data_IF_899428486049
#
_entry.id   IF_899428486049
#
_cell.length_a   1.000
_cell.length_b   1.000
_cell.length_c   1.000
_cell.angle_alpha   90.00
_cell.angle_beta   90.00
_cell.angle_gamma   90.00
#
_symmetry.space_group_name_H-M   'P 1'
#
loop_
_entity.id
_entity.type
_entity.pdbx_description
1 polymer ?
#
# COMPACT_ATOMS: atom_id res chain seq x y z
N UNK A 1 -1.54 24.87 7.59
CA UNK A 1 -0.92 24.08 6.27
C UNK A 1 -1.99 24.43 5.50
N UNK A 2 -1.96 24.64 4.33
CA UNK A 2 -2.74 24.68 2.90
C UNK A 2 -3.08 23.22 2.19
N UNK A 3 -4.48 22.54 2.33
CA UNK A 3 -4.46 21.61 1.74
C UNK A 3 -3.87 21.58 -0.11
N UNK A 4 -3.39 20.44 -0.36
CA UNK A 4 -2.82 20.72 -1.97
C UNK A 4 -4.00 20.50 -2.69
N UNK A 5 -5.61 20.89 -2.52
CA UNK A 5 -6.45 21.07 -3.06
C UNK A 5 -7.19 19.18 -3.35
N UNK A 6 -7.22 19.30 -4.92
CA UNK A 6 -8.27 17.84 -5.17
C UNK A 6 -6.31 17.11 -5.40
N UNK A 7 -5.69 17.03 -5.43
CA UNK A 7 -3.98 16.71 -5.77
C UNK A 7 -4.03 15.84 -4.41
N UNK A 8 -3.92 16.68 -3.54
CA UNK A 8 -4.68 16.07 -1.72
C UNK A 8 -5.39 15.11 -1.36
N UNK A 9 -6.21 14.85 -2.02
CA UNK A 9 -7.73 14.27 -2.10
C UNK A 9 -6.98 12.98 -3.13
N UNK A 10 -6.71 12.60 -4.15
CA UNK A 10 -5.82 12.12 -4.68
C UNK A 10 -4.50 11.08 -4.36
N UNK A 11 -3.98 12.36 -4.10
CA UNK A 11 -2.24 11.89 -3.76
C UNK A 11 -1.88 11.79 -2.20
N UNK A 12 -1.29 10.44 -2.08
CA UNK A 12 -0.34 10.30 -0.41
C UNK A 12 -0.09 9.47 0.16
N UNK A 13 -0.56 9.26 1.33
CA UNK A 13 -0.32 8.07 1.79
C UNK A 13 -1.43 6.97 1.24
N UNK A 14 -1.59 5.65 1.04
CA UNK A 14 -2.26 5.08 0.49
C UNK A 14 -3.42 4.89 1.43
N UNK A 15 -4.83 4.39 0.60
CA UNK A 15 -6.13 4.58 1.62
C UNK A 15 -7.13 3.73 0.63
N UNK A 16 -7.31 2.32 1.46
CA UNK A 16 -8.29 1.35 0.63
C UNK A 16 -9.38 1.09 1.21
N UNK A 17 -10.17 0.97 0.46
CA UNK A 17 -11.29 -0.15 1.18
C UNK A 17 -11.32 -1.39 0.68
N UNK A 18 -11.39 -2.18 1.15
CA UNK A 18 -10.84 -4.04 1.18
C UNK A 18 -12.54 -4.73 1.30
N UNK A 19 -12.81 -5.52 0.91
CA UNK A 19 -13.71 -6.31 0.83
C UNK A 19 -13.43 -8.08 0.78
N UNK A 20 -13.59 -8.32 1.91
CA UNK A 20 -13.18 -10.39 1.96
C UNK A 20 -14.12 -11.33 1.29
N UNK A 21 -14.33 -12.02 1.20
CA UNK A 21 -15.17 -13.07 0.85
C UNK A 21 -14.30 -14.61 1.04
N UNK A 22 -15.19 -15.11 2.00
CA UNK A 22 -14.28 -16.62 2.40
C UNK A 22 -12.93 -16.45 2.90
N UNK A 23 -12.73 -15.22 3.77
CA UNK A 23 -11.37 -14.96 4.64
C UNK A 23 -10.26 -14.80 3.21
N UNK A 24 -10.65 -14.13 2.03
CA UNK A 24 -9.57 -13.95 1.01
C UNK A 24 -10.08 -12.52 -0.01
N UNK A 25 -9.06 -11.84 -0.09
CA UNK A 25 -9.64 -10.80 -0.81
C UNK A 25 -10.61 -10.71 -2.12
N UNK A 26 -11.76 -9.90 -1.97
CA UNK A 26 -12.93 -9.95 -3.15
C UNK A 26 -12.41 -8.59 -3.78
N UNK A 27 -12.31 -7.32 -3.34
CA UNK A 27 -11.87 -6.15 -3.94
C UNK A 27 -11.48 -5.24 -3.20
N UNK A 28 -10.30 -4.94 -4.07
CA UNK A 28 -10.08 -3.39 -3.28
C UNK A 28 -10.12 -2.07 -4.00
N UNK A 29 -10.93 -0.96 -3.42
CA UNK A 29 -11.26 0.17 -3.65
C UNK A 29 -9.96 1.27 -3.25
N UNK A 30 -9.65 1.93 -4.17
CA UNK A 30 -8.31 2.94 -3.84
C UNK A 30 -9.25 4.24 -3.61
N UNK A 31 -8.90 4.36 -2.28
CA UNK A 31 -9.56 6.12 -1.62
C UNK A 31 -8.43 7.06 -1.72
N UNK A 32 -7.16 6.98 -2.03
CA UNK A 32 -5.78 7.61 -2.42
C UNK A 32 -5.03 7.21 -2.59
N UNK A 33 -4.11 7.56 -3.46
CA UNK A 33 -3.30 6.48 -3.88
C UNK A 33 -2.22 7.59 -3.47
N UNK A 34 -0.49 6.55 -3.35
CA UNK A 34 0.91 6.89 -3.37
C UNK A 34 1.14 7.38 -5.00
N UNK A 35 1.58 8.79 -4.71
CA UNK A 35 2.12 9.69 -5.98
C UNK A 35 2.91 9.28 -7.26
N UNK A 36 3.76 7.80 -6.13
CA UNK A 36 4.72 7.11 -7.53
C UNK A 36 4.00 6.04 -8.34
N UNK A 37 2.49 5.69 -8.60
CA UNK A 37 1.83 5.09 -9.30
C UNK A 37 1.51 3.80 -9.02
N UNK A 38 2.47 3.45 -7.81
CA UNK A 38 2.36 2.13 -7.55
C UNK A 38 1.39 1.40 -6.28
N UNK A 39 0.62 2.40 -6.31
CA UNK A 39 -0.72 1.95 -5.53
C UNK A 39 -1.75 1.03 -6.45
N UNK A 40 -1.77 1.54 -7.85
CA UNK A 40 -2.48 0.79 -8.62
C UNK A 40 -1.78 -0.14 -9.40
N UNK A 41 -0.82 -0.27 -9.44
CA UNK A 41 -0.34 -0.80 -10.17
C UNK A 41 0.08 -3.15 -9.66
N UNK A 42 -0.29 -3.06 -8.16
CA UNK A 42 0.05 -4.27 -8.05
C UNK A 42 -1.29 -4.68 -7.19
N UNK A 43 -2.11 -3.57 -7.28
CA UNK A 43 -3.28 -4.11 -6.31
C UNK A 43 -4.20 -5.52 -7.02
N UNK A 44 -4.12 -5.44 -8.34
CA UNK A 44 -4.41 -7.27 -9.18
C UNK A 44 -3.96 -8.79 -8.71
N UNK A 45 -2.40 -8.15 -7.82
CA UNK A 45 -1.74 -9.42 -7.98
C UNK A 45 -1.79 -10.17 -6.26
N UNK A 46 -2.85 -8.97 -5.40
CA UNK A 46 -3.36 -9.50 -4.41
C UNK A 46 -5.11 -9.78 -3.99
N UNK A 47 -5.75 -10.08 -5.01
CA UNK A 47 -6.98 -10.44 -5.24
C UNK A 47 -7.05 -11.76 -5.41
N UNK A 48 -7.66 -12.05 -4.35
CA UNK A 48 -7.99 -13.78 -3.65
C UNK A 48 -6.91 -14.28 -3.37
N UNK A 49 -5.97 -13.60 -2.93
CA UNK A 49 -4.98 -13.88 -1.46
C UNK A 49 -5.95 -13.72 -0.20
N UNK A 50 -5.29 -14.81 0.93
CA UNK A 50 -5.58 -14.30 2.10
C UNK A 50 -5.01 -12.94 2.83
N UNK A 51 -5.60 -12.69 4.17
CA UNK A 51 -5.22 -11.33 4.32
C UNK A 51 -3.63 -11.14 4.44
N UNK A 52 -3.34 -12.25 5.24
CA UNK A 52 -1.56 -12.71 5.78
C UNK A 52 -0.59 -12.39 4.27
N UNK A 53 -1.25 -12.97 3.41
CA UNK A 53 -0.38 -13.54 2.35
C UNK A 53 -0.86 -11.92 1.94
N UNK A 54 -1.88 -11.80 1.17
CA UNK A 54 -1.69 -10.37 1.07
C UNK A 54 -0.21 -9.19 1.58
N UNK A 55 -0.49 -9.06 2.43
CA UNK A 55 -0.06 -7.83 2.93
C UNK A 55 1.73 -8.21 3.05
N UNK A 56 2.23 -9.85 2.83
CA UNK A 56 3.63 -9.92 2.09
C UNK A 56 3.72 -9.73 1.00
N UNK A 57 2.43 -9.98 0.35
CA UNK A 57 2.59 -10.05 -1.53
C UNK A 57 2.96 -8.63 -1.74
N UNK A 58 1.88 -7.89 -0.74
CA UNK A 58 1.61 -6.23 -1.39
C UNK A 58 2.73 -5.20 -0.92
N UNK A 59 3.46 -5.54 0.36
CA UNK A 59 5.03 -4.59 0.42
C UNK A 59 5.98 -5.29 -0.12
N UNK A 60 6.22 -6.83 -0.79
CA UNK A 60 7.28 -7.39 -2.01
C UNK A 60 7.04 -6.09 -3.25
N UNK A 61 5.79 -6.14 -3.87
CA UNK A 61 5.34 -6.20 -5.17
C UNK A 61 5.28 -5.01 -5.44
N UNK A 62 5.25 -4.06 -4.45
CA UNK A 62 5.74 -2.32 -4.46
C UNK A 62 7.08 -2.06 -4.80
N UNK A 63 7.72 -2.60 -3.73
CA UNK A 63 9.13 -2.92 -4.01
C UNK A 63 9.77 -3.34 -5.55
N UNK A 64 9.19 -3.34 -6.13
CA UNK A 64 9.25 -4.08 -7.44
C UNK A 64 9.21 -2.65 -8.61
N UNK A 65 8.78 -1.76 -8.67
CA UNK A 65 7.55 -0.75 -9.05
C UNK A 65 7.87 0.24 -8.64
N UNK A 66 8.06 0.61 -7.75
CA UNK A 66 8.32 2.11 -6.65
C UNK A 66 9.67 2.70 -7.13
N UNK A 67 9.21 3.96 -7.22
CA UNK A 67 11.02 5.12 -8.12
C UNK A 67 11.65 5.34 -7.22
N UNK A 68 11.23 4.88 -6.18
CA UNK A 68 12.39 5.02 -4.55
C UNK A 68 13.35 4.49 -4.75
N UNK A 69 15.01 5.39 -4.53
CA UNK A 69 15.89 4.83 -4.85
C UNK A 69 16.52 3.48 -3.69
N UNK A 70 16.67 2.24 -4.55
CA UNK A 70 16.88 1.08 -3.48
C UNK A 70 18.25 1.42 -3.25
N UNK A 71 19.44 2.22 -3.68
CA UNK A 71 20.67 1.94 -3.25
C UNK A 71 20.83 2.91 -1.68
N UNK A 72 19.55 3.93 -1.59
CA UNK A 72 20.05 4.96 -0.81
C UNK A 72 19.71 3.95 1.11
N UNK A 73 20.74 3.28 1.31
CA UNK A 73 20.48 2.48 2.67
C UNK A 73 20.67 3.28 3.67
N UNK A 74 20.02 3.27 4.56
CA UNK A 74 20.26 4.00 5.57
C UNK A 74 20.71 2.78 7.13
N UNK A 75 21.59 3.10 7.63
CA UNK A 75 22.84 2.39 7.91
C UNK A 75 22.03 1.82 9.44
N UNK A 76 21.11 2.97 10.14
CA UNK A 76 20.82 2.74 11.08
C UNK A 76 19.14 1.66 11.58
N UNK A 77 18.44 2.05 10.65
CA UNK A 77 17.48 1.55 10.08
C UNK A 77 17.87 -0.09 9.55
N UNK A 78 18.87 -0.17 8.77
CA UNK A 78 19.27 -1.20 7.66
C UNK A 78 17.89 -1.31 6.58
N UNK A 79 17.37 -0.14 6.13
CA UNK A 79 15.94 -0.12 5.06
C UNK A 79 16.53 1.20 3.95
N UNK A 80 16.19 0.68 3.07
CA UNK A 80 15.95 1.90 2.00
C UNK A 80 14.51 2.32 2.01
N UNK A 81 14.77 3.66 1.15
CA UNK A 81 13.09 4.36 0.98
C UNK A 81 11.90 3.14 0.21
N UNK A 82 12.92 2.55 -0.12
CA UNK A 82 11.96 1.09 -1.18
C UNK A 82 11.65 0.68 -0.14
N UNK A 83 11.96 -0.40 1.23
CA UNK A 83 11.52 -1.18 1.87
C UNK A 83 10.73 -0.18 2.83
N UNK A 84 10.48 1.36 2.85
CA UNK A 84 9.57 1.80 3.21
C UNK A 84 8.35 2.04 2.95
N UNK A 85 8.41 2.38 1.44
CA UNK A 85 7.29 1.93 0.42
C UNK A 85 6.48 1.05 0.90
N UNK A 86 7.61 -0.38 0.53
CA UNK A 86 6.29 -1.40 1.16
C UNK A 86 5.65 -1.38 2.28
N UNK A 87 6.54 -1.33 3.41
CA UNK A 87 5.67 -0.95 5.05
C UNK A 87 4.62 -0.08 4.76
N UNK A 88 4.80 1.31 4.13
CA UNK A 88 3.40 2.18 4.45
C UNK A 88 2.40 1.70 3.11
N UNK A 89 2.95 0.63 2.21
CA UNK A 89 1.14 0.22 1.72
C UNK A 89 0.91 -1.11 2.13
N UNK A 90 1.60 -2.10 3.19
CA UNK A 90 0.95 -3.13 3.94
C UNK A 90 -0.02 -2.84 5.16
N UNK A 91 1.16 -1.37 5.94
CA UNK A 91 0.08 -0.41 6.86
C UNK A 91 -1.32 -0.14 6.60
N UNK A 92 -1.07 0.41 5.42
CA UNK A 92 -2.33 0.85 4.63
C UNK A 92 -3.50 0.17 4.36
N UNK A 93 -3.05 -1.47 3.87
CA UNK A 93 -3.65 -2.36 4.00
C UNK A 93 -4.43 -2.88 5.22
N UNK A 94 -3.29 -3.40 6.37
CA UNK A 94 -3.75 -3.79 7.69
C UNK A 94 -5.06 -2.87 7.95
N UNK A 95 -4.53 -1.07 7.91
CA UNK A 95 -5.96 0.02 8.62
C UNK A 95 -7.04 -0.32 7.79
N UNK A 96 -7.39 -0.50 6.42
CA UNK A 96 -8.34 -0.97 5.84
C UNK A 96 -9.52 -1.91 6.59
N UNK A 97 -8.43 -2.80 6.57
CA UNK A 97 -9.19 -4.17 7.46
C UNK A 97 -9.69 -4.00 8.97
N UNK A 98 -8.84 -3.08 9.60
CA UNK A 98 -9.14 -2.92 11.52
C UNK A 98 -10.27 -1.93 11.39
N UNK A 99 -10.44 -1.22 10.40
CA UNK A 99 -11.35 0.16 10.11
C UNK A 99 -12.69 -0.97 9.66
N UNK A 100 -12.47 -1.77 9.37
CA UNK A 100 -14.14 -2.60 8.79
C UNK A 100 -14.32 -3.18 10.09
N UNK A 101 -14.00 -3.43 11.06
CA UNK A 101 -14.42 -4.40 12.29
C UNK A 101 -14.81 -3.85 13.00
N UNK A 102 -15.46 -2.53 13.47
CA UNK A 102 -16.01 -1.43 14.21
C UNK A 102 -17.31 -1.68 13.54
#
# INVERSE_FOLDING_TARGET
>A
MQAAGSYGRQFGLPEYSVELENGRIASIEVKRGAPCGATWDVLARVIGLPLDEAVSTLAREVQYICYADPSAFDPISGKSPLHYAGDVHAAALIKAFSAKKS
#
